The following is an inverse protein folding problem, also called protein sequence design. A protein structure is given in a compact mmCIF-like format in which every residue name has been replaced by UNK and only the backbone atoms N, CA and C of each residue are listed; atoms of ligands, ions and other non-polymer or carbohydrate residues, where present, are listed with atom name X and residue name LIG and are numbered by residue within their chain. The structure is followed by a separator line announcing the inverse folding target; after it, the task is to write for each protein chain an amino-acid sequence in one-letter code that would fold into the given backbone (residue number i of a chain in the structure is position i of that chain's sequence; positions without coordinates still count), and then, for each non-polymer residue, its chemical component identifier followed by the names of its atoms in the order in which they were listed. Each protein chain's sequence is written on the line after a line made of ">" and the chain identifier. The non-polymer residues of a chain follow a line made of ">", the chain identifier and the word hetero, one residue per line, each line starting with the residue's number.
data_IF_273799724354
#
_entry.id   IF_273799724354
#
_cell.length_a   1.000
_cell.length_b   1.000
_cell.length_c   1.000
_cell.angle_alpha   90.00
_cell.angle_beta   90.00
_cell.angle_gamma   90.00
#
_symmetry.space_group_name_H-M   'P 1'
#
loop_
_entity.id
_entity.type
_entity.pdbx_description
1 polymer ?
#
# COMPACT_ATOMS: atom_id res chain seq x y z
N UNK A 1 -6.71 2.64 -2.81
CA UNK A 1 -8.35 3.17 -2.57
C UNK A 1 -8.57 2.73 -1.36
N UNK A 2 -8.63 0.58 -1.45
CA UNK A 2 -9.23 0.31 -0.73
C UNK A 2 -8.58 0.35 0.99
N UNK A 3 -7.22 0.98 1.36
CA UNK A 3 -6.88 1.81 2.48
C UNK A 3 -7.41 2.89 3.03
N UNK A 4 -8.04 4.05 1.82
CA UNK A 4 -8.27 4.91 2.38
C UNK A 4 -10.17 4.53 2.33
N UNK A 5 -10.70 3.66 1.85
CA UNK A 5 -11.96 3.16 2.38
C UNK A 5 -12.33 2.66 3.56
N UNK A 6 -11.08 2.13 4.06
CA UNK A 6 -11.01 1.48 5.71
C UNK A 6 -10.68 2.67 6.30
N UNK A 7 -9.72 3.15 6.07
CA UNK A 7 -9.44 4.65 7.06
C UNK A 7 -10.68 5.43 7.05
N UNK A 8 -11.57 6.23 6.21
CA UNK A 8 -12.65 6.59 6.21
C UNK A 8 -13.64 6.36 6.93
N UNK A 9 -14.10 4.99 6.94
CA UNK A 9 -14.67 3.70 7.62
C UNK A 9 -14.88 3.93 8.83
N UNK A 10 -13.50 2.60 9.05
CA UNK A 10 -13.30 3.10 10.85
C UNK A 10 -13.25 4.20 11.42
N UNK A 11 -13.06 5.35 11.24
CA UNK A 11 -12.42 6.96 11.81
C UNK A 11 -13.90 6.93 12.35
N UNK A 12 -14.78 7.06 11.17
CA UNK A 12 -16.29 7.35 11.43
C UNK A 12 -16.85 6.57 12.09
N UNK A 13 -16.38 5.41 12.26
CA UNK A 13 -17.11 4.17 12.74
C UNK A 13 -16.71 4.51 15.06
N UNK A 14 -15.34 4.72 14.87
CA UNK A 14 -14.99 5.60 15.94
C UNK A 14 -15.53 6.87 16.59
N UNK A 15 -16.02 7.24 15.83
CA UNK A 15 -16.57 8.60 15.86
C UNK A 15 -18.06 8.43 16.43
N UNK A 16 -18.61 7.67 16.05
CA UNK A 16 -19.72 7.01 16.07
C UNK A 16 -20.30 6.52 17.17
N UNK A 17 -18.68 5.66 18.25
CA UNK A 17 -18.97 5.38 19.39
C UNK A 17 -19.25 3.87 18.81
N UNK A 18 -19.37 3.53 17.53
CA UNK A 18 -19.39 2.20 17.36
C UNK A 18 -18.22 1.15 16.96
N UNK A 19 -17.92 0.81 18.53
CA UNK A 19 -16.77 0.05 18.14
C UNK A 19 -16.65 -0.84 17.76
N UNK A 20 -17.41 -1.93 17.71
CA UNK A 20 -17.89 -3.54 17.18
C UNK A 20 -17.95 -3.25 15.55
N UNK A 21 -18.53 -2.23 15.05
CA UNK A 21 -18.62 -2.05 13.70
C UNK A 21 -17.28 -1.83 13.17
N UNK A 22 -16.18 -1.18 14.06
CA UNK A 22 -14.75 -0.91 14.10
C UNK A 22 -14.24 -2.45 13.73
N UNK A 23 -14.09 -2.93 15.04
CA UNK A 23 -13.83 -4.51 15.13
C UNK A 23 -14.15 -5.22 13.74
N UNK A 24 -15.43 -4.66 13.45
CA UNK A 24 -16.08 -5.81 12.17
C UNK A 24 -14.97 -6.04 10.93
N UNK A 25 -14.66 -4.32 10.45
CA UNK A 25 -14.14 -3.53 9.76
C UNK A 25 -12.36 -4.16 9.44
N UNK A 26 -12.00 -4.14 11.06
CA UNK A 26 -10.80 -4.75 11.03
C UNK A 26 -10.50 -6.33 10.85
N UNK A 27 -11.50 -7.01 10.92
CA UNK A 27 -11.79 -8.59 10.34
C UNK A 27 -11.34 -8.55 9.01
N UNK A 28 -12.14 -7.62 7.93
CA UNK A 28 -12.08 -7.85 6.72
C UNK A 28 -11.30 -7.36 6.18
N UNK A 29 -9.72 -6.78 6.60
CA UNK A 29 -8.75 -6.52 6.13
C UNK A 29 -8.06 -7.84 5.90
N UNK A 30 -8.20 -8.59 6.47
CA UNK A 30 -7.68 -10.48 6.47
C UNK A 30 -7.72 -10.75 5.21
N UNK A 31 -8.97 -10.53 5.06
CA UNK A 31 -10.14 -11.30 3.44
C UNK A 31 -9.30 -10.33 2.25
N UNK A 32 -9.49 -9.26 2.52
CA UNK A 32 -8.64 -8.47 1.69
C UNK A 32 -7.57 -8.16 1.07
N UNK A 33 -6.56 -8.33 1.81
CA UNK A 33 -5.25 -8.72 1.98
C UNK A 33 -4.89 -10.26 1.19
N UNK A 34 -5.82 -11.09 1.75
CA UNK A 34 -5.85 -12.63 1.17
C UNK A 34 -6.01 -12.29 -0.68
N UNK A 35 -7.57 -11.85 -0.59
CA UNK A 35 -7.87 -11.60 -2.40
C UNK A 35 -7.05 -11.13 -3.29
N UNK A 36 -6.90 -10.07 -2.78
CA UNK A 36 -5.57 -8.86 -3.11
C UNK A 36 -4.68 -9.84 -3.36
N UNK A 37 -4.08 -10.07 -2.43
CA UNK A 37 -2.67 -10.72 -2.81
C UNK A 37 -2.88 -11.73 -3.30
N UNK A 38 -3.06 -13.16 -3.48
CA UNK A 38 -3.94 -14.04 -4.48
C UNK A 38 -3.99 -13.67 -5.45
N UNK A 39 -4.87 -12.44 -6.11
CA UNK A 39 -4.90 -12.18 -7.89
C UNK A 39 -3.83 -11.69 -7.57
N UNK A 40 -3.00 -10.58 -7.23
CA UNK A 40 -1.67 -10.13 -7.99
C UNK A 40 -0.64 -11.50 -7.76
N UNK A 41 -0.54 -12.66 -7.16
CA UNK A 41 0.54 -13.31 -6.84
C UNK A 41 -0.14 -14.07 -8.08
N UNK A 42 -0.89 -14.69 -8.20
CA UNK A 42 -1.31 -15.36 -9.43
C UNK A 42 -0.88 -14.62 -10.93
N UNK A 43 -1.41 -13.54 -11.04
CA UNK A 43 -1.36 -12.66 -11.82
C UNK A 43 0.79 -12.75 -12.02
N UNK A 44 1.23 -12.24 -10.99
CA UNK A 44 2.48 -12.56 -11.37
C UNK A 44 3.50 -13.52 -11.80
N UNK A 45 2.81 -14.89 -11.20
CA UNK A 45 3.18 -16.04 -11.33
C UNK A 45 2.86 -16.28 -12.72
N UNK A 46 1.88 -16.16 -13.19
CA UNK A 46 1.75 -16.85 -14.81
C UNK A 46 1.40 -16.29 -15.57
N UNK A 47 1.55 -14.82 -15.38
CA UNK A 47 1.46 -13.75 -16.47
C UNK A 47 2.57 -13.21 -16.20
N UNK A 48 3.49 -13.37 -16.10
CA UNK A 48 4.70 -12.07 -15.79
C UNK A 48 4.99 -12.05 -16.94
N UNK A 49 5.42 -12.90 -18.33
CA UNK A 49 5.84 -12.18 -19.43
C UNK A 49 4.97 -11.71 -20.18
N UNK A 50 3.46 -11.88 -20.68
CA UNK A 50 2.82 -10.87 -20.95
C UNK A 50 2.68 -9.52 -20.35
N UNK A 51 2.38 -9.41 -19.04
CA UNK A 51 2.74 -7.98 -18.28
C UNK A 51 4.10 -7.53 -18.57
N UNK A 52 5.23 -7.86 -18.94
CA UNK A 52 6.62 -7.39 -18.88
C UNK A 52 6.43 -6.91 -20.38
N UNK A 53 5.75 -7.81 -21.50
CA UNK A 53 5.94 -7.11 -22.89
C UNK A 53 5.10 -6.02 -22.89
N UNK A 54 3.61 -5.97 -22.69
CA UNK A 54 2.97 -5.09 -22.40
C UNK A 54 3.53 -3.86 -21.50
N UNK A 55 4.65 -4.05 -20.80
CA UNK A 55 5.15 -2.58 -20.15
C UNK A 55 6.35 -2.29 -20.72
N UNK A 56 6.95 -2.71 -21.68
CA UNK A 56 8.00 -2.56 -23.20
C UNK A 56 9.49 -3.72 -22.59
N UNK A 57 9.19 -4.50 -21.75
CA UNK A 57 10.33 -5.62 -21.64
C UNK A 57 10.95 -5.85 -23.04
N UNK A 58 12.22 -5.83 -23.04
CA UNK A 58 13.20 -6.05 -24.47
C UNK A 58 13.56 -7.82 -23.97
N UNK A 59 13.82 -8.37 -24.92
CA UNK A 59 14.48 -9.54 -25.05
C UNK A 59 15.63 -9.80 -23.99
N UNK A 60 16.21 -9.28 -23.95
CA UNK A 60 17.56 -9.26 -23.47
C UNK A 60 17.58 -9.04 -21.84
N UNK A 61 16.52 -8.26 -21.01
CA UNK A 61 16.18 -8.48 -20.00
C UNK A 61 14.96 -9.17 -19.37
N UNK A 62 14.19 -9.76 -20.28
CA UNK A 62 13.20 -10.69 -20.49
C UNK A 62 13.25 -11.58 -19.26
N UNK A 63 14.18 -12.41 -19.07
CA UNK A 63 14.48 -13.23 -18.05
C UNK A 63 14.74 -12.70 -16.50
N UNK A 64 15.32 -11.78 -16.56
CA UNK A 64 15.65 -10.66 -15.03
C UNK A 64 14.61 -10.50 -14.61
N UNK A 65 13.79 -9.41 -15.94
CA UNK A 65 12.60 -9.12 -15.04
C UNK A 65 11.27 -10.28 -14.94
N UNK A 66 11.01 -11.22 -15.63
CA UNK A 66 10.50 -12.32 -15.36
C UNK A 66 10.75 -12.70 -13.56
N UNK A 67 11.96 -13.04 -12.98
CA UNK A 67 12.07 -13.59 -11.93
C UNK A 67 12.05 -12.83 -11.07
N UNK A 68 12.44 -11.20 -10.90
CA UNK A 68 11.91 -10.10 -10.33
C UNK A 68 10.58 -10.13 -9.95
N UNK A 69 9.70 -10.14 -10.85
CA UNK A 69 8.62 -10.05 -10.97
C UNK A 69 7.55 -10.81 -10.30
N UNK A 70 8.00 -12.20 -10.32
CA UNK A 70 7.53 -13.73 -9.69
C UNK A 70 7.77 -13.56 -8.73
N UNK A 71 9.60 -13.51 -8.20
CA UNK A 71 9.28 -12.61 -6.66
C UNK A 71 9.03 -12.34 -5.86
N UNK A 72 8.67 -11.00 -7.01
CA UNK A 72 7.92 -9.75 -5.83
C UNK A 72 6.13 -10.32 -5.52
N UNK A 73 5.66 -11.14 -6.35
CA UNK A 73 4.54 -11.80 -6.61
C UNK A 73 4.20 -12.61 -5.47
N UNK A 74 5.28 -13.16 -4.53
CA UNK A 74 4.97 -13.47 -3.77
C UNK A 74 5.57 -12.95 -2.26
N UNK A 75 5.79 -11.59 -2.71
CA UNK A 75 5.45 -10.68 -1.36
C UNK A 75 4.26 -9.57 -1.88
N UNK A 76 3.20 -9.78 -2.80
CA UNK A 76 1.83 -8.76 -2.84
C UNK A 76 1.15 -9.25 -1.83
N UNK A 77 1.05 -10.43 -0.84
CA UNK A 77 0.04 -10.82 -0.14
C UNK A 77 0.53 -9.95 1.08
N UNK A 78 1.81 -9.72 1.36
CA UNK A 78 2.23 -9.41 2.79
C UNK A 78 1.90 -7.49 2.60
N UNK A 79 2.51 -7.02 1.02
CA UNK A 79 2.24 -5.87 0.87
C UNK A 79 1.12 -4.89 1.12
N UNK A 80 -0.45 -6.03 0.75
CA UNK A 80 -1.22 -5.70 0.60
C UNK A 80 -1.89 -5.54 2.42
N UNK A 81 -1.70 -6.69 2.97
CA UNK A 81 -1.96 -6.43 4.56
C UNK A 81 -1.16 -5.47 4.61
N UNK A 82 0.06 -5.12 4.77
CA UNK A 82 1.04 -4.19 5.11
C UNK A 82 0.41 -2.64 5.25
N UNK A 83 -0.39 -2.31 3.98
CA UNK A 83 -1.13 -1.18 3.64
C UNK A 83 -2.13 -0.95 3.86
N UNK A 84 -2.78 -2.06 4.03
CA UNK A 84 -4.25 -2.31 4.38
C UNK A 84 -4.40 -1.90 6.23
N UNK A 85 -3.32 -2.41 6.58
CA UNK A 85 -3.24 -2.53 8.23
C UNK A 85 -2.88 -1.49 8.51
N UNK A 86 -2.00 -0.90 8.23
CA UNK A 86 -1.30 0.69 7.88
C UNK A 86 -2.71 1.56 7.83
N UNK A 87 -3.07 1.75 6.83
CA UNK A 87 -4.37 2.17 7.00
C UNK A 87 -5.41 2.37 7.63
N UNK A 88 -5.67 0.98 8.39
CA UNK A 88 -6.77 0.69 9.58
C UNK A 88 -6.37 1.15 10.99
N UNK A 89 -4.97 0.95 11.24
CA UNK A 89 -4.47 1.74 12.55
C UNK A 89 -4.48 2.97 12.74
N UNK A 90 -3.91 4.13 11.46
CA UNK A 90 -4.20 4.98 11.26
C UNK A 90 -6.07 5.69 11.52
N UNK A 91 -6.80 5.02 11.12
CA UNK A 91 -8.20 5.13 11.43
C UNK A 91 -8.17 4.97 12.59
N UNK A 92 -8.03 4.36 13.03
CA UNK A 92 -8.35 4.56 14.89
C UNK A 92 -7.42 5.65 15.88
N UNK A 93 -6.13 6.66 14.78
CA UNK A 93 -5.76 7.63 15.58
C UNK A 93 -4.17 6.82 15.71
N UNK A 94 -3.55 6.00 15.36
CA UNK A 94 -2.85 5.43 15.64
C UNK A 94 -1.78 5.69 14.75
N UNK A 95 -0.75 6.55 14.23
CA UNK A 95 -0.07 6.70 13.42
C UNK A 95 1.42 6.59 13.39
N UNK A 96 2.21 6.81 15.08
CA UNK A 96 3.34 6.28 15.11
C UNK A 96 3.53 4.77 15.09
N UNK A 97 2.79 4.08 15.55
CA UNK A 97 3.16 2.09 15.55
C UNK A 97 3.55 1.98 14.29
N UNK A 98 2.40 2.14 13.39
CA UNK A 98 2.20 1.60 11.86
C UNK A 98 3.46 2.31 10.97
N UNK A 99 4.06 3.41 11.22
CA UNK A 99 5.28 4.07 10.76
C UNK A 99 6.94 3.56 11.51
N UNK A 100 6.41 3.13 12.94
CA UNK A 100 7.76 2.13 13.47
C UNK A 100 7.75 1.14 12.43
N UNK A 101 6.63 0.04 12.18
CA UNK A 101 7.06 -0.84 11.20
C UNK A 101 6.87 -0.88 10.45
N UNK A 102 6.56 0.15 9.50
CA UNK A 102 7.46 0.58 8.25
C UNK A 102 8.81 1.03 8.35
N UNK A 103 9.17 1.59 9.00
CA UNK A 103 10.85 2.05 8.89
C UNK A 103 11.69 0.65 9.26
N UNK A 104 11.09 -0.01 10.35
CA UNK A 104 12.15 -1.61 10.70
C UNK A 104 11.78 -2.10 9.47
N UNK A 105 10.74 -2.15 8.57
CA UNK A 105 10.93 -3.17 6.99
C UNK A 105 11.86 -2.28 5.82
N UNK A 106 12.32 -0.88 6.02
CA UNK A 106 12.76 -0.06 4.79
C UNK A 106 14.08 -0.45 5.50
N UNK A 107 14.61 -0.20 7.14
CA UNK A 107 15.67 -0.66 7.06
C UNK A 107 16.54 -1.66 7.27
N UNK A 108 15.59 -2.38 6.97
CA UNK A 108 15.31 -4.05 6.75
C UNK A 108 15.67 -4.05 4.93
N UNK A 109 15.31 -3.74 4.50
CA UNK A 109 15.80 -3.56 3.27
C UNK A 109 16.87 -3.11 2.72
N UNK A 110 16.92 -1.41 3.35
CA UNK A 110 18.55 -0.85 3.42
C UNK A 110 19.52 -1.68 3.48
N UNK A 111 19.40 -2.48 4.51
CA UNK A 111 20.46 -3.65 4.95
C UNK A 111 20.41 -4.83 3.98
N UNK A 112 19.44 -5.37 4.12
CA UNK A 112 19.43 -6.51 2.91
C UNK A 112 19.52 -6.57 1.60
N UNK A 113 19.45 -5.39 1.06
CA UNK A 113 20.02 -4.88 -0.54
C UNK A 113 21.59 -5.33 -1.40
N UNK A 114 22.34 -4.36 -0.20
CA UNK A 114 23.45 -4.79 -0.72
C UNK A 114 24.29 -5.94 -0.59
N UNK A 115 23.70 -6.66 0.60
CA UNK A 115 24.01 -8.48 1.43
C UNK A 115 23.51 -9.31 -0.04
N UNK A 116 22.53 -9.13 -0.41
CA UNK A 116 21.73 -9.85 -1.61
C UNK A 116 21.54 -9.76 -2.78
N UNK A 117 22.04 -8.41 -3.31
CA UNK A 117 22.84 -8.29 -4.61
C UNK A 117 23.93 -8.02 -4.94
N UNK A 118 24.58 -8.17 -3.96
CA UNK A 118 26.84 -8.50 -3.89
C UNK A 118 26.75 -9.60 -4.08
N UNK A 119 26.02 -10.14 -2.94
CA UNK A 119 26.48 -11.29 -2.03
C UNK A 119 27.67 -11.76 -1.03
N UNK A 120 27.35 -10.37 -0.19
CA UNK A 120 28.24 -9.94 0.77
C UNK A 120 28.14 -10.82 2.27
N UNK A 121 29.34 -11.24 2.77
CA UNK A 121 29.05 -12.15 4.02
C UNK A 121 28.74 -13.68 3.37
N UNK A 122 27.58 -14.37 4.42
CA UNK A 122 27.20 -16.20 4.05
C UNK A 122 26.38 -15.70 2.38
N UNK A 123 25.98 -14.74 2.09
CA UNK A 123 24.76 -15.00 1.29
C UNK A 123 25.84 -14.88 0.00
N UNK A 124 24.95 -15.24 -0.99
CA UNK A 124 25.17 -15.66 -2.40
C UNK A 124 25.07 -14.41 -3.85
N UNK A 125 25.69 -13.66 -4.68
CA UNK A 125 25.52 -13.21 -5.34
C UNK A 125 24.57 -13.43 -6.13
N UNK A 126 22.85 -13.04 -6.05
CA UNK A 126 22.03 -12.99 -6.53
C UNK A 126 21.49 -11.83 -7.46
N UNK A 127 22.33 -10.48 -7.49
CA UNK A 127 21.61 -9.78 -8.33
C UNK A 127 20.42 -8.89 -8.28
N UNK A 128 20.03 -8.93 -9.52
CA UNK A 128 18.23 -8.56 -9.19
C UNK A 128 17.52 -9.14 -8.95
N UNK A 129 17.64 -10.92 -8.76
CA UNK A 129 17.03 -11.24 -7.79
C UNK A 129 17.04 -11.08 -6.30
N UNK A 130 18.21 -10.96 -5.85
CA UNK A 130 18.39 -10.51 -4.07
C UNK A 130 17.84 -9.26 -3.95
N UNK A 131 17.80 -8.49 -4.84
CA UNK A 131 16.73 -7.27 -4.71
C UNK A 131 15.38 -7.33 -4.23
N UNK A 132 14.55 -8.63 -5.17
CA UNK A 132 13.50 -9.06 -5.39
C UNK A 132 13.25 -9.38 -3.97
N UNK A 133 14.20 -10.04 -3.48
CA UNK A 133 13.85 -11.21 -2.08
C UNK A 133 13.93 -10.18 -1.24
N UNK A 134 15.04 -9.22 -0.63
CA UNK A 134 15.17 -8.69 0.40
C UNK A 134 13.81 -7.33 0.57
N UNK A 135 13.47 -7.13 -0.51
CA UNK A 135 11.80 -6.10 -0.73
C UNK A 135 10.48 -7.55 -0.40
N UNK A 136 10.85 -8.28 -0.83
CA UNK A 136 9.56 -9.63 0.33
C UNK A 136 9.83 -9.53 1.33
N UNK A 137 11.36 -10.47 2.30
CA UNK A 137 11.36 -10.50 3.09
C UNK A 137 11.21 -8.99 4.15
N UNK A 138 11.29 -7.67 3.65
CA UNK A 138 11.31 -6.14 4.16
C UNK A 138 9.63 -5.84 4.38
N UNK A 139 8.90 -6.46 3.13
CA UNK A 139 7.39 -6.74 3.56
C UNK A 139 6.69 -8.07 4.40
N UNK A 140 7.13 -8.73 4.57
CA UNK A 140 6.85 -9.77 5.40
C UNK A 140 7.17 -9.31 6.99
N UNK A 141 8.54 -8.93 7.43
CA UNK A 141 8.90 -7.91 8.48
C UNK A 141 7.31 -6.80 9.37
N UNK A 142 7.44 -6.24 7.85
CA UNK A 142 6.33 -5.10 8.29
C UNK A 142 4.93 -5.56 8.42
N UNK A 143 4.77 -6.31 7.49
CA UNK A 143 3.25 -6.95 7.63
C UNK A 143 3.25 -7.75 8.92
N UNK A 144 4.08 -8.54 9.32
CA UNK A 144 4.32 -9.43 10.82
C UNK A 144 4.39 -8.66 11.77
N UNK A 145 4.64 -7.21 12.02
CA UNK A 145 4.68 -6.44 13.14
C UNK A 145 3.44 -5.93 13.27
N UNK A 146 2.85 -5.61 11.93
CA UNK A 146 1.59 -5.18 11.76
C UNK A 146 0.27 -6.09 12.13
N UNK A 147 0.48 -7.53 11.71
CA UNK A 147 -0.43 -8.45 12.28
C UNK A 147 -0.09 -9.22 13.89
N UNK A 148 0.61 -9.00 14.39
CA UNK A 148 1.22 -9.39 15.60
C UNK A 148 0.76 -7.91 16.32
N UNK A 149 0.68 -6.72 16.33
CA UNK A 149 0.10 -5.57 16.75
C UNK A 149 -1.84 -5.55 17.17
N UNK A 150 -2.21 -6.08 15.80
CA UNK A 150 -3.62 -5.98 15.51
C UNK A 150 -3.61 -7.23 15.98
N UNK A 151 -3.38 -8.42 16.30
CA UNK A 151 -4.09 -9.79 17.55
C UNK A 151 -3.62 -9.78 18.81
N UNK A 152 -2.74 -9.66 19.12
CA UNK A 152 -1.90 -8.91 20.17
C UNK A 152 -2.88 -7.86 21.09
N UNK A 153 -3.86 -7.78 20.85
CA UNK A 153 -5.12 -6.97 21.10
C UNK A 153 -4.35 -5.52 21.62
N UNK A 154 -3.17 -5.00 21.05
CA UNK A 154 -2.49 -4.04 21.57
C UNK A 154 -3.04 -2.96 21.18
N UNK A 155 -3.74 -2.78 19.79
CA UNK A 155 -4.42 -1.77 19.12
C UNK A 155 -5.96 -1.65 19.51
N UNK A 156 -6.43 -0.36 19.18
CA UNK A 156 -7.63 0.23 19.70
C UNK A 156 -8.60 -0.87 18.82
N UNK A 157 -8.17 -2.13 18.62
CA UNK A 157 -9.35 -3.13 17.73
C UNK A 157 -9.41 -4.64 18.52
N UNK A 158 -10.67 -4.88 18.86
CA UNK A 158 -10.09 -6.66 19.22
C UNK A 158 -11.10 -7.45 17.87
N UNK A 159 -9.85 -8.32 17.10
CA UNK A 159 -10.25 -9.30 16.80
C UNK A 159 -10.56 -10.72 16.71
N UNK A 160 -11.84 -11.31 16.25
CA UNK A 160 -12.36 -12.17 17.00
C UNK A 160 -12.54 -13.04 15.20
N UNK A 161 -12.09 -14.03 15.38
CA UNK A 161 -12.43 -15.39 14.36
C UNK A 161 -13.43 -15.34 13.79
N UNK A 162 -14.82 -15.11 14.11
CA UNK A 162 -16.09 -14.50 13.49
C UNK A 162 -15.76 -13.47 12.41
N UNK A 163 -15.41 -12.70 13.03
CA UNK A 163 -15.27 -11.17 12.21
C UNK A 163 -14.18 -11.37 10.66
N UNK A 164 -13.72 -12.15 10.78
CA UNK A 164 -12.74 -13.06 9.48
C UNK A 164 -13.23 -13.23 8.32
N UNK A 165 -14.53 -13.70 8.35
CA UNK A 165 -16.00 -14.12 7.48
C UNK A 165 -16.44 -12.83 6.83
N UNK A 166 -15.58 -12.56 5.36
CA UNK A 166 -16.33 -11.80 4.59
C UNK A 166 -17.76 -11.09 4.26
N UNK A 167 -17.48 -9.63 4.70
CA UNK A 167 -19.17 -9.39 5.07
C UNK A 167 -19.41 -8.02 3.62
N UNK A 168 -20.36 -8.89 2.98
CA UNK A 168 -20.49 -7.67 1.35
C UNK A 168 -21.07 -6.45 1.75
N UNK A 169 -21.75 -6.15 2.94
CA UNK A 169 -22.20 -5.14 3.22
C UNK A 169 -20.60 -4.23 4.07
N UNK A 170 -19.87 -4.85 4.49
CA UNK A 170 -18.41 -4.15 4.76
C UNK A 170 -17.85 -3.26 3.76
N UNK A 171 -18.00 -4.81 2.72
CA UNK A 171 -17.15 -4.47 1.47
C UNK A 171 -18.24 -2.91 0.55
N UNK A 172 -18.99 -3.00 0.96
CA UNK A 172 -20.06 -2.04 -0.16
C UNK A 172 -19.56 -0.41 0.80
N UNK A 173 -19.64 -0.79 1.78
CA UNK A 173 -19.30 0.65 2.63
C UNK A 173 -18.01 1.23 2.10
N UNK A 174 -16.73 0.09 2.38
CA UNK A 174 -15.70 0.13 2.12
C UNK A 174 -15.09 0.94 0.63
N UNK A 175 -15.37 0.64 -0.18
CA UNK A 175 -15.57 0.71 -1.50
C UNK A 175 -16.41 2.33 -1.78
N UNK A 176 -17.46 2.06 -1.56
CA UNK A 176 -18.16 3.45 -1.44
C UNK A 176 -17.53 4.45 -1.52
N UNK A 177 -16.14 4.35 -0.55
CA UNK A 177 -15.32 5.88 -0.10
C UNK A 177 -14.12 5.11 -1.27
N UNK A 178 -13.72 4.05 -1.17
CA UNK A 178 -12.91 3.70 -1.55
C UNK A 178 -12.60 3.53 -3.28
N UNK A 179 -13.28 3.46 -3.92
CA UNK A 179 -13.84 3.38 -5.59
C UNK A 179 -13.49 4.67 -6.38
N UNK A 180 -14.16 5.96 -5.63
CA UNK A 180 -13.81 6.90 -6.13
C UNK A 180 -12.01 7.35 -6.30
N UNK A 181 -11.61 7.15 -5.24
CA UNK A 181 -10.02 6.81 -4.90
C UNK A 181 -8.78 5.94 -5.96
N UNK A 182 -9.64 5.05 -5.96
CA UNK A 182 -8.91 3.68 -6.96
C UNK A 182 -8.99 4.91 -8.38
N UNK A 183 -10.19 5.42 -8.67
CA UNK A 183 -10.72 5.95 -10.17
C UNK A 183 -9.50 7.35 -10.39
N UNK A 184 -9.46 7.82 -9.82
CA UNK A 184 -8.54 9.19 -9.58
C UNK A 184 -6.61 8.33 -9.68
N UNK A 185 -6.74 7.83 -9.00
CA UNK A 185 -5.32 7.02 -9.08
C UNK A 185 -4.91 6.17 -10.79
N UNK A 186 -5.95 5.55 -11.17
CA UNK A 186 -6.22 4.49 -12.09
C UNK A 186 -5.88 6.32 -13.38
N UNK A 187 -6.82 7.25 -13.24
CA UNK A 187 -6.86 7.76 -14.02
C UNK A 187 -5.18 9.06 -14.13
N UNK A 188 -5.05 9.36 -13.23
CA UNK A 188 -3.66 9.65 -13.04
C UNK A 188 -2.25 9.13 -13.75
N UNK A 189 -2.58 7.52 -13.43
CA UNK A 189 -1.67 6.41 -14.46
C UNK A 189 -1.69 6.78 -15.49
N UNK A 190 -3.33 7.03 -15.91
CA UNK A 190 -3.41 6.63 -17.56
C UNK A 190 -2.99 8.53 -18.30
N UNK A 191 -3.10 9.53 -17.65
CA UNK A 191 -2.65 11.18 -17.83
C UNK A 191 -1.40 10.90 -17.87
N UNK A 192 -0.62 9.95 -17.18
CA UNK A 192 0.61 10.05 -17.07
C UNK A 192 0.97 9.05 -18.54
N UNK A 193 0.90 8.15 -18.67
CA UNK A 193 1.23 7.28 -19.92
C UNK A 193 1.11 7.81 -21.03
N UNK A 194 0.20 8.49 -21.15
CA UNK A 194 -0.01 9.69 -22.17
C UNK A 194 0.73 9.93 -22.53
N UNK A 195 0.75 11.11 -21.73
CA UNK A 195 2.05 12.24 -21.12
C UNK A 195 3.19 11.61 -21.35
N UNK A 196 4.23 11.06 -21.52
CA UNK A 196 5.34 10.22 -21.48
C UNK A 196 4.87 9.96 -22.80
N UNK A 197 4.30 9.27 -23.85
CA UNK A 197 4.07 8.54 -25.18
C UNK A 197 3.89 9.90 -26.10
N UNK A 198 3.26 10.92 -25.70
CA UNK A 198 3.26 12.91 -26.31
C UNK A 198 4.92 13.17 -26.28
N UNK A 199 5.98 12.84 -24.98
CA UNK A 199 7.30 13.38 -25.21
C UNK A 199 7.93 12.69 -25.56
N UNK A 200 7.65 11.33 -26.34
CA UNK A 200 8.46 10.36 -26.59
C UNK A 200 9.03 10.63 -28.01
N UNK A 201 7.86 11.34 -28.73
CA UNK A 201 8.07 12.17 -30.22
C UNK A 201 9.44 13.51 -29.96
N UNK A 202 10.02 13.91 -28.92
CA UNK A 202 10.78 15.01 -28.87
C UNK A 202 12.30 13.95 -28.65
N UNK A 203 11.84 12.89 -28.67
CA UNK A 203 13.40 12.16 -27.99
C UNK A 203 13.72 11.91 -26.76
N UNK A 204 14.64 10.96 -26.52
CA UNK A 204 14.79 10.56 -25.23
C UNK A 204 15.10 11.47 -23.86
N UNK A 205 16.35 12.46 -24.43
CA UNK A 205 16.44 13.65 -23.69
C UNK A 205 15.44 14.26 -22.74
N UNK A 206 14.27 14.38 -23.36
CA UNK A 206 13.15 15.21 -22.95
C UNK A 206 12.27 14.63 -22.11
N UNK A 207 12.03 12.75 -22.43
CA UNK A 207 11.92 12.24 -21.54
C UNK A 207 12.57 11.88 -19.55
N UNK A 208 14.19 11.83 -20.24
CA UNK A 208 15.03 11.78 -19.45
C UNK A 208 14.48 13.56 -18.16
N UNK A 209 14.62 14.50 -19.22
CA UNK A 209 14.45 15.75 -18.26
C UNK A 209 13.16 15.99 -17.19
N UNK A 210 11.91 15.56 -18.13
CA UNK A 210 10.41 14.97 -17.19
C UNK A 210 10.49 14.26 -16.18
N UNK A 211 10.75 13.08 -16.25
CA UNK A 211 11.67 12.09 -15.22
C UNK A 211 12.00 13.13 -13.96
N UNK A 212 13.39 13.65 -14.33
CA UNK A 212 13.74 14.42 -13.19
C UNK A 212 13.02 15.17 -12.58
N UNK A 213 12.33 15.99 -13.48
CA UNK A 213 11.16 17.10 -12.91
C UNK A 213 9.83 16.56 -12.16
N UNK A 214 9.42 15.43 -12.65
CA UNK A 214 8.62 14.19 -11.89
C UNK A 214 9.26 14.32 -10.17
N UNK A 215 10.34 13.63 -10.40
CA UNK A 215 11.10 13.49 -8.94
C UNK A 215 11.11 14.68 -8.11
N UNK A 216 11.92 15.79 -8.40
CA UNK A 216 11.49 16.93 -7.75
C UNK A 216 10.20 16.96 -7.31
N UNK A 217 9.61 17.33 -8.37
CA UNK A 217 7.67 17.51 -7.93
C UNK A 217 7.45 16.19 -6.48
N UNK A 218 7.58 14.72 -6.76
CA UNK A 218 7.34 13.71 -5.65
C UNK A 218 7.52 14.19 -4.68
N UNK A 219 8.80 14.80 -4.31
CA UNK A 219 9.36 14.94 -3.02
C UNK A 219 8.53 16.42 -2.69
N UNK A 220 8.39 17.44 -3.27
CA UNK A 220 7.80 18.94 -2.78
C UNK A 220 5.82 18.08 -2.37
N UNK A 221 5.65 17.40 -3.27
CA UNK A 221 4.23 16.24 -2.76
C UNK A 221 4.13 15.48 -1.77
N UNK A 222 5.56 15.12 -0.96
CA UNK A 222 5.33 14.07 -0.08
C UNK A 222 5.18 14.82 1.27
N UNK A 223 4.72 15.73 1.80
CA UNK A 223 5.08 16.50 2.76
C UNK A 223 3.27 17.18 2.81
N UNK A 224 2.72 17.16 1.55
CA UNK A 224 1.23 17.44 1.21
C UNK A 224 0.30 15.96 1.43
N UNK A 225 0.68 14.79 0.71
CA UNK A 225 0.55 13.76 1.49
C UNK A 225 0.47 13.27 2.83
N UNK A 226 1.63 13.33 3.46
CA UNK A 226 1.37 13.50 4.66
C UNK A 226 0.39 13.98 5.55
N UNK A 227 0.34 15.15 5.08
CA UNK A 227 -0.48 16.12 6.25
C UNK A 227 -2.22 15.70 5.34
N UNK A 228 -2.69 15.04 4.18
CA UNK A 228 -3.63 14.37 3.60
C UNK A 228 -3.78 13.48 4.59
N UNK A 229 -3.28 12.64 4.76
CA UNK A 229 -3.31 11.48 5.53
C UNK A 229 -3.56 11.42 6.68
N UNK A 230 -2.97 12.39 7.30
CA UNK A 230 -3.16 12.75 8.92
C UNK A 230 -4.87 13.10 8.97
N UNK A 231 -5.07 14.41 7.87
CA UNK A 231 -6.32 14.65 8.20
C UNK A 231 -7.33 13.86 7.64
N UNK A 232 -7.54 12.75 7.28
CA UNK A 232 -8.14 12.10 6.72
C UNK A 232 -8.60 11.40 8.07
N UNK A 233 -8.31 10.40 9.04
CA UNK A 233 -9.04 10.08 10.03
C UNK A 233 -9.79 11.45 11.07
N UNK A 234 -8.83 12.46 11.30
CA UNK A 234 -9.49 13.90 12.23
C UNK A 234 -11.03 13.85 10.97
N UNK A 235 -11.15 14.12 9.92
CA UNK A 235 -12.80 14.57 9.33
C UNK A 235 -13.45 13.44 9.57
N UNK A 236 -13.04 11.77 9.43
CA UNK A 236 -13.47 10.87 9.24
C UNK A 236 -14.41 10.69 10.86
N UNK A 237 -13.35 10.80 12.28
CA UNK A 237 -13.96 10.47 13.09
C UNK A 237 -15.06 12.01 13.67
N UNK A 238 -14.57 13.31 13.39
CA UNK A 238 -15.55 14.39 13.76
C UNK A 238 -16.66 14.68 12.82
N UNK A 239 -16.95 13.59 11.66
CA UNK A 239 -17.75 13.48 11.50
C UNK A 239 -18.87 12.43 11.68
N UNK A 240 -18.26 11.08 11.92
CA UNK A 240 -18.97 10.15 12.47
C UNK A 240 -19.44 10.74 14.39
N UNK A 241 -18.47 11.70 14.87
CA UNK A 241 -19.17 11.97 16.24
C UNK A 241 -20.24 13.52 16.38
N UNK A 242 -20.53 13.78 14.86
CA UNK A 242 -21.63 15.05 14.94
C UNK A 242 -20.53 15.74 14.99
N UNK A 243 -19.61 16.61 15.28
CA UNK A 243 -19.05 17.83 15.82
C UNK A 243 -18.69 18.17 14.61
N UNK A 244 -19.60 19.12 13.83
CA UNK A 244 -19.13 20.31 12.87
C UNK A 244 -18.17 21.39 13.28
N UNK A 245 -18.34 21.60 14.24
CA UNK A 245 -17.62 22.85 14.49
C UNK A 245 -16.05 22.51 14.24
N UNK A 246 -15.33 20.96 15.27
CA UNK A 246 -14.45 20.82 15.01
C UNK A 246 -14.15 20.52 13.36
N UNK A 247 -14.87 19.83 12.50
CA UNK A 247 -14.94 18.87 11.26
C UNK A 247 -14.66 20.23 10.32
N UNK A 248 -14.86 21.69 10.33
CA UNK A 248 -14.45 22.74 9.47
C UNK A 248 -13.69 23.65 9.65
N UNK A 249 -13.03 23.10 11.52
CA UNK A 249 -11.34 23.69 12.00
C UNK A 249 -10.52 23.09 11.18
N UNK A 250 -10.87 21.66 11.28
CA UNK A 250 -9.60 21.20 10.39
C UNK A 250 -9.41 20.86 8.99
N UNK A 251 -10.20 21.50 8.67
CA UNK A 251 -10.51 21.45 6.63
C UNK A 251 -9.95 22.98 6.14
N UNK A 252 -10.28 23.54 7.19
CA UNK A 252 -9.53 25.33 7.15
C UNK A 252 -8.59 25.32 7.02
#
# INVERSE_FOLDING_TARGET
>A
GTGVGINALVSRRFGERNIEAANHVAGQIFSLAGLFGAIFLIAAVFFSEPILIMSGATPDIMDLATQYLTILGFGMPFLFFMVIANNLLRGSGDAVRPMVFMIAGTVTNIILDPLLIFGIGPFPEMGVRGAALATVISQLLSAGLCFYYIVARKSAYRVKLAYLRPSLSILRDIYRVGFPSMTMMITESVVFALFNNVLSAFGSVAIAAVGIGFRILDLAWMPMYGVSQGLLPIVGFNFGARLWKRLWRAVK
#
